data_IF_332092515455
#
_entry.id   IF_332092515455
#
_cell.length_a   1.000
_cell.length_b   1.000
_cell.length_c   1.000
_cell.angle_alpha   90.00
_cell.angle_beta   90.00
_cell.angle_gamma   90.00
#
_symmetry.space_group_name_H-M   'P 1'
#
loop_
_entity.id
_entity.type
_entity.pdbx_description
1 polymer ?
#
# COMPACT_ATOMS: atom_id res chain seq x y z
N UNK A 1 60.27 -40.56 -56.65
CA UNK A 1 60.93 -41.07 -56.05
C UNK A 1 61.59 -40.35 -54.79
N UNK A 2 60.84 -39.04 -53.95
CA UNK A 2 60.92 -39.65 -52.68
C UNK A 2 61.44 -38.65 -52.00
N UNK A 3 60.27 -37.62 -51.08
CA UNK A 3 59.05 -38.27 -49.79
C UNK A 3 58.70 -36.78 -49.19
N UNK A 4 57.18 -36.40 -49.61
CA UNK A 4 56.21 -36.61 -48.68
C UNK A 4 56.79 -36.69 -47.30
N UNK A 5 55.51 -35.40 -46.41
CA UNK A 5 56.24 -35.14 -44.88
C UNK A 5 56.92 -33.76 -44.66
N UNK A 6 55.94 -32.63 -44.88
CA UNK A 6 55.62 -31.91 -43.72
C UNK A 6 54.37 -31.30 -44.25
N UNK A 7 53.19 -31.48 -44.42
CA UNK A 7 52.25 -31.02 -44.04
C UNK A 7 51.56 -31.14 -42.63
N UNK A 8 51.13 -30.10 -42.12
CA UNK A 8 50.44 -29.73 -41.06
C UNK A 8 51.30 -28.53 -40.09
N UNK A 9 50.17 -27.60 -39.80
CA UNK A 9 50.22 -26.45 -38.49
C UNK A 9 51.51 -25.51 -38.78
N UNK A 10 50.90 -24.18 -39.26
CA UNK A 10 49.67 -23.67 -39.04
C UNK A 10 49.80 -22.26 -39.96
N UNK A 11 49.22 -22.82 -40.88
CA UNK A 11 48.54 -21.60 -41.87
C UNK A 11 46.64 -21.56 -41.02
N UNK A 12 46.26 -20.64 -41.44
CA UNK A 12 45.16 -20.11 -40.39
C UNK A 12 45.33 -19.54 -39.39
N UNK A 13 46.07 -18.27 -39.09
CA UNK A 13 45.68 -17.21 -38.37
C UNK A 13 45.51 -16.02 -38.78
N UNK A 14 44.74 -15.48 -40.01
CA UNK A 14 44.14 -14.48 -40.53
C UNK A 14 42.70 -14.72 -41.59
N UNK A 15 41.56 -14.76 -40.32
CA UNK A 15 40.02 -14.20 -40.61
C UNK A 15 39.01 -15.04 -39.27
N UNK A 16 38.12 -13.63 -39.08
CA UNK A 16 37.34 -13.99 -38.13
C UNK A 16 37.65 -13.02 -36.99
N UNK A 17 37.82 -12.07 -36.81
CA UNK A 17 37.18 -11.03 -36.17
C UNK A 17 36.07 -10.60 -36.63
N UNK A 18 34.87 -11.36 -36.52
CA UNK A 18 33.33 -10.86 -36.74
C UNK A 18 32.55 -11.63 -35.64
N UNK A 19 32.30 -11.01 -34.59
CA UNK A 19 30.75 -11.33 -34.08
C UNK A 19 31.41 -12.03 -32.46
N UNK A 20 31.03 -11.98 -31.72
CA UNK A 20 30.54 -12.22 -30.59
C UNK A 20 29.30 -11.45 -30.47
N UNK A 21 28.51 -11.57 -31.40
CA UNK A 21 26.74 -12.33 -31.09
C UNK A 21 26.85 -13.37 -30.46
N UNK A 22 26.55 -12.88 -28.81
CA UNK A 22 25.97 -14.04 -27.82
C UNK A 22 24.73 -14.60 -29.07
N UNK A 23 24.86 -16.07 -29.58
CA UNK A 23 23.83 -16.71 -29.79
C UNK A 23 22.27 -16.92 -29.03
N UNK A 24 22.23 -16.18 -28.51
CA UNK A 24 20.89 -16.05 -27.60
C UNK A 24 19.86 -17.27 -28.84
N UNK A 25 19.72 -18.23 -28.13
CA UNK A 25 18.16 -19.25 -28.24
C UNK A 25 17.13 -18.20 -28.72
N UNK A 26 16.78 -17.69 -30.14
CA UNK A 26 15.53 -16.90 -30.43
C UNK A 26 14.39 -18.30 -30.65
N UNK A 27 13.78 -19.19 -29.77
CA UNK A 27 12.54 -19.75 -30.13
C UNK A 27 11.53 -18.89 -30.90
N UNK A 28 11.90 -18.15 -31.29
CA UNK A 28 10.67 -16.95 -31.38
C UNK A 28 9.97 -16.39 -30.63
N UNK A 29 10.27 -16.26 -29.15
CA UNK A 29 9.75 -16.28 -28.01
C UNK A 29 10.60 -14.74 -27.43
N UNK A 30 10.48 -13.43 -27.47
CA UNK A 30 10.71 -12.35 -26.94
C UNK A 30 10.72 -12.14 -25.43
N UNK A 31 11.92 -12.91 -25.02
CA UNK A 31 11.67 -12.92 -23.19
C UNK A 31 11.85 -11.42 -22.74
N UNK A 32 12.21 -10.31 -23.42
CA UNK A 32 11.95 -8.50 -22.72
C UNK A 32 10.67 -8.66 -23.01
N UNK A 33 9.35 -9.33 -23.45
CA UNK A 33 8.09 -8.52 -23.49
C UNK A 33 7.04 -9.87 -22.83
N UNK A 34 7.87 -10.60 -22.55
CA UNK A 34 6.95 -12.01 -21.63
C UNK A 34 7.23 -11.96 -20.12
N UNK A 35 5.88 -11.27 -19.70
CA UNK A 35 5.60 -11.70 -18.24
C UNK A 35 5.73 -12.63 -17.71
N UNK A 36 6.45 -13.34 -16.22
CA UNK A 36 6.82 -14.64 -15.94
C UNK A 36 5.93 -14.31 -14.20
N UNK A 37 5.68 -13.19 -13.88
CA UNK A 37 4.81 -12.77 -12.77
C UNK A 37 3.91 -11.74 -12.85
N UNK A 38 2.87 -11.24 -13.37
CA UNK A 38 2.39 -10.50 -13.26
C UNK A 38 1.95 -10.05 -11.85
N UNK A 39 1.62 -8.43 -12.06
CA UNK A 39 0.81 -8.02 -10.67
C UNK A 39 -0.50 -8.53 -10.88
N UNK A 40 -1.18 -8.12 -9.13
CA UNK A 40 -2.44 -8.28 -9.36
C UNK A 40 -2.65 -7.26 -8.49
N UNK A 41 -3.83 -6.25 -9.22
CA UNK A 41 -4.41 -4.77 -8.34
C UNK A 41 -5.88 -5.18 -8.09
N UNK A 42 -5.59 -5.03 -6.78
CA UNK A 42 -7.41 -4.71 -6.21
C UNK A 42 -8.07 -3.44 -6.28
N UNK A 43 -9.10 -3.42 -6.72
CA UNK A 43 -9.85 -1.40 -6.93
C UNK A 43 -11.54 -1.78 -6.64
N UNK A 44 -11.93 -1.13 -5.25
CA UNK A 44 -12.98 -0.73 -4.96
C UNK A 44 -13.55 0.51 -5.80
N UNK A 45 -14.65 0.00 -5.85
CA UNK A 45 -15.38 1.40 -5.90
C UNK A 45 -16.38 2.20 -5.36
N UNK A 46 -16.89 3.61 -5.67
CA UNK A 46 -17.50 4.36 -4.54
C UNK A 46 -18.99 3.53 -4.54
N UNK A 47 -19.54 2.76 -5.40
CA UNK A 47 -20.80 2.16 -5.61
C UNK A 47 -20.92 0.57 -4.61
N UNK A 48 -19.64 0.20 -4.03
CA UNK A 48 -18.89 -0.96 -3.47
C UNK A 48 -18.68 -2.30 -4.29
N UNK A 49 -18.46 -2.27 -5.68
CA UNK A 49 -17.45 -3.34 -6.20
C UNK A 49 -16.54 -3.27 -5.96
N UNK A 50 -15.55 -4.60 -6.29
CA UNK A 50 -14.93 -4.40 -6.01
C UNK A 50 -14.35 -5.49 -7.41
N UNK A 51 -13.12 -4.86 -8.24
CA UNK A 51 -12.47 -4.80 -9.54
C UNK A 51 -11.36 -5.37 -9.40
N UNK A 52 -10.86 -6.06 -10.43
CA UNK A 52 -9.32 -7.15 -10.37
C UNK A 52 -8.94 -6.87 -11.76
N UNK A 53 -7.30 -6.21 -11.66
CA UNK A 53 -6.99 -6.05 -12.87
C UNK A 53 -5.32 -6.50 -12.60
N UNK A 54 -4.98 -7.32 -14.10
CA UNK A 54 -3.14 -7.54 -13.77
C UNK A 54 -2.68 -6.84 -15.10
N UNK A 55 -3.03 -6.15 -15.71
CA UNK A 55 -2.66 -5.43 -17.01
C UNK A 55 -2.63 -3.56 -16.76
N UNK A 56 -3.62 -3.16 -16.06
CA UNK A 56 -3.95 -1.87 -15.88
C UNK A 56 -5.18 -1.26 -16.81
N UNK A 57 -5.09 -1.94 -17.87
CA UNK A 57 -6.04 -1.77 -19.24
C UNK A 57 -7.39 -2.41 -19.11
N UNK A 58 -7.53 -3.21 -18.55
CA UNK A 58 -8.82 -4.08 -18.44
C UNK A 58 -9.15 -4.65 -17.12
N UNK A 59 -10.48 -4.67 -17.10
CA UNK A 59 -10.84 -4.84 -15.44
C UNK A 59 -11.49 -6.07 -15.36
N UNK A 60 -12.21 -7.34 -14.92
CA UNK A 60 -13.05 -7.63 -13.92
C UNK A 60 -13.60 -7.77 -12.90
N UNK A 61 -15.12 -7.49 -12.75
CA UNK A 61 -15.57 -7.47 -11.36
C UNK A 61 -15.66 -8.62 -10.96
N UNK A 62 -15.12 -8.62 -9.48
CA UNK A 62 -15.42 -10.21 -8.25
C UNK A 62 -15.88 -9.92 -7.29
N UNK A 63 -16.51 -8.41 -6.89
CA UNK A 63 -18.16 -8.21 -6.31
C UNK A 63 -18.56 -7.56 -6.68
N UNK A 64 -19.96 -7.21 -6.71
CA UNK A 64 -20.80 -6.80 -7.14
C UNK A 64 -21.02 -5.66 -6.25
N UNK A 65 -21.78 -4.41 -6.72
CA UNK A 65 -21.63 -3.45 -6.48
C UNK A 65 -23.01 -3.33 -5.05
N UNK A 66 -22.79 -3.15 -4.25
CA UNK A 66 -23.85 -3.35 -3.09
C UNK A 66 -24.50 -2.06 -2.51
N UNK A 67 -23.50 -0.60 -2.52
CA UNK A 67 -23.95 0.32 -1.81
C UNK A 67 -22.81 1.03 -0.65
N UNK A 68 -22.04 -0.19 -0.43
CA UNK A 68 -21.08 0.68 0.62
C UNK A 68 -19.73 0.51 0.13
N UNK A 69 -18.95 1.79 -0.69
CA UNK A 69 -17.89 1.63 -0.59
C UNK A 69 -16.62 0.70 0.50
N UNK A 70 -16.06 -0.12 -0.56
CA UNK A 70 -14.70 -0.41 0.21
C UNK A 70 -13.80 0.19 0.84
N UNK A 71 -13.58 0.15 2.04
CA UNK A 71 -12.66 0.67 3.11
C UNK A 71 -11.52 0.68 2.95
N UNK A 72 -10.59 -0.60 2.88
CA UNK A 72 -9.41 -1.30 3.15
C UNK A 72 -9.35 -2.47 2.16
N UNK A 73 -8.36 -2.93 1.31
CA UNK A 73 -8.08 -4.17 0.42
C UNK A 73 -7.34 -4.75 1.07
N UNK A 74 -6.81 -5.86 1.29
CA UNK A 74 -5.51 -6.45 1.82
C UNK A 74 -5.17 -7.60 1.23
N UNK A 75 -4.43 -8.89 0.41
CA UNK A 75 -4.05 -10.06 0.59
C UNK A 75 -3.24 -10.45 1.63
N UNK A 76 -3.43 -11.55 2.25
CA UNK A 76 -2.52 -12.40 3.45
C UNK A 76 -2.71 -13.77 2.98
N UNK A 77 -1.29 -14.77 2.35
CA UNK A 77 -1.54 -15.34 1.79
C UNK A 77 -2.13 -15.66 0.42
N UNK A 78 -3.03 -16.07 0.44
CA UNK A 78 -4.14 -16.88 -0.37
C UNK A 78 -4.90 -16.11 -0.95
N UNK A 79 -5.40 -15.29 0.95
CA UNK A 79 -6.42 -14.70 0.72
C UNK A 79 -6.71 -13.31 0.65
N UNK A 80 -7.98 -13.07 0.01
CA UNK A 80 -8.21 -11.71 -0.12
C UNK A 80 -9.22 -11.05 1.09
N UNK A 81 -8.82 -10.18 1.38
CA UNK A 81 -9.67 -9.73 2.50
C UNK A 81 -10.05 -7.62 2.38
N UNK A 82 -11.26 -7.57 2.23
CA UNK A 82 -11.64 -6.69 2.21
C UNK A 82 -12.95 -5.50 3.43
N UNK A 83 -12.53 -4.38 3.51
CA UNK A 83 -13.81 -4.22 4.56
C UNK A 83 -14.54 -2.73 4.28
N UNK A 84 -15.70 -3.12 4.67
CA UNK A 84 -16.61 -2.31 4.28
C UNK A 84 -16.82 -1.58 5.75
N UNK A 85 -18.75 -2.12 6.22
CA UNK A 85 -19.18 -1.89 7.60
C UNK A 85 -18.35 -3.00 8.24
N UNK A 86 -18.65 -3.98 7.62
CA UNK A 86 -18.08 -5.90 8.22
C UNK A 86 -16.63 -5.93 7.38
N UNK A 87 -15.74 -6.61 7.85
CA UNK A 87 -14.36 -7.42 7.39
C UNK A 87 -14.83 -8.73 6.81
N UNK A 88 -14.42 -9.05 5.17
CA UNK A 88 -15.23 -9.53 4.48
C UNK A 88 -13.76 -10.92 3.82
N UNK A 89 -13.75 -11.77 3.75
CA UNK A 89 -13.04 -12.93 3.39
C UNK A 89 -13.48 -13.52 2.07
N UNK A 90 -12.25 -13.69 1.01
CA UNK A 90 -12.52 -14.73 0.43
C UNK A 90 -11.43 -15.37 0.11
N UNK A 91 -11.43 -17.06 -0.11
CA UNK A 91 -10.54 -18.18 0.34
C UNK A 91 -10.37 -18.67 -1.47
N UNK A 92 -10.79 -18.05 -2.26
CA UNK A 92 -10.95 -18.27 -3.35
C UNK A 92 -10.97 -17.54 -4.89
N UNK A 93 -10.11 -16.32 -4.55
CA UNK A 93 -9.36 -15.12 -5.43
C UNK A 93 -10.55 -14.49 -6.10
N UNK A 94 -11.28 -13.76 -5.04
CA UNK A 94 -12.68 -13.40 -4.87
C UNK A 94 -13.74 -13.86 -5.87
N UNK A 95 -13.95 -15.44 -5.84
CA UNK A 95 -15.66 -15.88 -6.19
C UNK A 95 -16.85 -16.01 -5.12
N UNK A 96 -16.21 -15.96 -3.89
CA UNK A 96 -16.81 -15.82 -2.90
C UNK A 96 -16.58 -15.22 -1.65
N UNK A 97 -17.39 -14.16 -0.86
CA UNK A 97 -17.01 -13.46 0.04
C UNK A 97 -18.02 -13.77 0.93
N UNK A 98 -17.45 -14.07 2.65
CA UNK A 98 -17.80 -14.30 3.61
C UNK A 98 -18.03 -13.07 4.63
N UNK A 99 -18.45 -12.67 5.41
CA UNK A 99 -18.23 -11.91 6.49
C UNK A 99 -17.63 -12.50 7.92
N UNK A 100 -16.08 -12.39 8.42
CA UNK A 100 -15.45 -12.74 9.30
C UNK A 100 -15.03 -11.96 11.05
N UNK A 101 -15.52 -10.54 10.68
CA UNK A 101 -15.55 -9.66 11.77
C UNK A 101 -16.12 -8.68 11.53
N UNK A 102 -17.26 -8.26 12.81
CA UNK A 102 -17.82 -7.32 12.69
C UNK A 102 -16.98 -5.67 13.52
N UNK A 103 -16.00 -5.75 14.27
CA UNK A 103 -15.37 -5.37 15.29
C UNK A 103 -14.89 -3.97 14.32
N UNK A 104 -14.67 -4.11 13.44
CA UNK A 104 -13.86 -3.04 12.54
C UNK A 104 -14.26 -1.74 13.06
N UNK A 105 -13.52 -0.69 12.91
CA UNK A 105 -13.57 0.69 13.29
C UNK A 105 -14.91 1.34 12.96
N UNK A 106 -15.33 2.27 12.96
CA UNK A 106 -16.17 3.04 12.25
C UNK A 106 -15.70 4.51 11.88
N UNK A 107 -14.92 4.63 12.77
CA UNK A 107 -13.98 5.90 13.01
C UNK A 107 -12.57 6.24 12.51
N UNK A 108 -12.38 4.85 11.82
CA UNK A 108 -10.34 4.60 11.17
C UNK A 108 -11.24 5.77 9.50
N UNK A 109 -9.82 5.56 9.23
CA UNK A 109 -9.86 6.33 7.16
C UNK A 109 -9.32 4.94 6.57
N UNK A 110 -9.81 4.64 5.40
CA UNK A 110 -9.52 3.76 4.13
C UNK A 110 -8.16 3.02 5.10
N UNK A 111 -7.79 2.66 3.93
CA UNK A 111 -6.44 1.18 3.84
C UNK A 111 -5.42 1.27 5.16
N UNK A 112 -5.89 2.41 6.19
CA UNK A 112 -4.67 2.54 7.24
C UNK A 112 -5.31 1.19 8.58
N UNK A 113 -7.02 0.62 8.21
CA UNK A 113 -7.97 0.43 9.18
C UNK A 113 -7.14 -1.43 9.21
N UNK A 114 -6.80 -1.96 8.21
CA UNK A 114 -6.24 -3.21 8.06
C UNK A 114 -5.18 -3.75 7.80
N UNK A 115 -4.05 -4.69 8.37
CA UNK A 115 -2.65 -4.65 7.87
C UNK A 115 -2.16 -6.01 8.25
N UNK A 116 -1.48 -6.65 6.67
CA UNK A 116 -0.98 -8.17 7.17
C UNK A 116 0.41 -7.53 7.68
N UNK A 117 0.81 -8.50 8.48
CA UNK A 117 2.19 -8.12 9.29
C UNK A 117 2.68 -9.77 9.06
N UNK A 118 3.47 -10.03 8.52
CA UNK A 118 4.22 -11.16 7.87
C UNK A 118 5.52 -11.38 9.11
N UNK A 119 5.79 -10.47 9.41
CA UNK A 119 7.36 -10.38 10.72
C UNK A 119 6.56 -11.02 11.70
N UNK A 120 5.22 -10.78 11.89
CA UNK A 120 4.10 -11.31 13.18
C UNK A 120 3.37 -12.63 12.76
N UNK A 121 3.10 -13.41 11.51
CA UNK A 121 2.23 -13.41 11.16
C UNK A 121 1.22 -13.87 11.45
N UNK A 122 0.52 -12.60 11.25
CA UNK A 122 -0.53 -11.96 11.52
C UNK A 122 -1.53 -10.87 10.53
N UNK A 123 -2.56 -11.01 10.29
CA UNK A 123 -3.31 -9.78 9.94
C UNK A 123 -3.80 -8.77 11.28
N UNK A 124 -3.97 -7.73 11.34
CA UNK A 124 -4.22 -6.67 12.48
C UNK A 124 -5.59 -6.06 12.08
N UNK A 125 -6.23 -5.79 12.30
CA UNK A 125 -7.47 -4.63 12.00
C UNK A 125 -7.49 -4.23 13.43
N UNK A 126 -8.09 -2.84 13.39
CA UNK A 126 -8.47 -1.32 13.87
C UNK A 126 -10.02 -1.79 14.19
N UNK A 127 -10.03 -1.76 15.55
CA UNK A 127 -11.56 -2.31 15.95
C UNK A 127 -11.88 -1.18 16.85
N UNK A 128 -13.20 -1.19 16.76
CA UNK A 128 -13.90 -0.13 18.36
C UNK A 128 -13.87 -0.63 19.24
N UNK A 129 -13.03 -0.08 20.22
CA UNK A 129 -13.19 -0.58 21.34
C UNK A 129 -14.17 -0.62 22.37
N UNK A 130 -14.10 -0.92 24.07
CA UNK A 130 -15.40 -1.45 24.83
C UNK A 130 -16.67 -0.90 24.43
N UNK A 131 -17.43 -1.54 23.48
CA UNK A 131 -18.64 -1.22 23.21
C UNK A 131 -19.55 -2.33 24.50
N UNK A 132 -21.21 -2.08 24.82
CA UNK A 132 -21.84 -3.17 24.94
C UNK A 132 -22.31 -4.29 24.37
N UNK A 133 -21.59 -4.24 23.36
CA UNK A 133 -22.15 -5.44 22.33
C UNK A 133 -20.59 -6.05 21.77
N UNK A 134 -19.91 -5.58 21.94
CA UNK A 134 -18.58 -5.95 21.18
C UNK A 134 -17.15 -5.40 22.33
N UNK A 135 -16.70 -6.38 23.29
CA UNK A 135 -15.65 -5.86 24.28
C UNK A 135 -14.12 -6.10 23.33
N UNK A 136 -13.70 -5.10 22.14
CA UNK A 136 -12.57 -4.82 22.11
C UNK A 136 -11.76 -4.05 22.49
N UNK A 137 -10.58 -4.49 22.96
CA UNK A 137 -9.29 -3.35 23.39
C UNK A 137 -8.63 -2.50 22.35
N UNK A 138 -9.45 -2.01 21.40
CA UNK A 138 -9.20 -1.12 19.66
C UNK A 138 -8.76 -2.01 18.93
N UNK A 139 -8.37 -3.59 18.81
CA UNK A 139 -7.36 -4.29 18.07
C UNK A 139 -7.81 -5.56 18.29
N UNK A 140 -8.30 -6.14 16.85
CA UNK A 140 -7.92 -7.28 17.14
C UNK A 140 -7.26 -8.26 15.95
N UNK A 141 -6.78 -9.16 15.88
CA UNK A 141 -5.69 -9.71 14.85
C UNK A 141 -6.32 -11.23 14.69
N UNK A 142 -5.83 -11.80 13.42
CA UNK A 142 -5.90 -12.75 12.96
C UNK A 142 -4.71 -13.64 12.52
N UNK A 143 -4.53 -15.36 12.96
CA UNK A 143 -2.83 -15.74 12.50
C UNK A 143 -3.65 -16.94 11.22
N UNK A 144 -4.52 -16.91 11.06
CA UNK A 144 -5.30 -17.79 9.95
C UNK A 144 -5.58 -17.10 8.42
N UNK A 145 -4.72 -16.06 8.71
CA UNK A 145 -5.03 -15.22 7.56
C UNK A 145 -6.57 -14.39 7.07
N UNK A 146 -7.36 -13.67 7.95
CA UNK A 146 -9.13 -13.50 8.27
C UNK A 146 -9.68 -14.82 8.61
N UNK A 147 -9.73 -15.77 9.02
CA UNK A 147 -10.70 -17.02 8.89
C UNK A 147 -11.53 -16.35 10.12
N UNK A 148 -10.57 -16.76 11.69
CA UNK A 148 -10.86 -16.17 12.60
C UNK A 148 -9.98 -14.81 13.43
N UNK A 149 -10.69 -14.40 14.15
CA UNK A 149 -10.43 -13.04 14.83
C UNK A 149 -10.03 -12.83 16.04
N UNK A 150 -8.91 -12.84 16.98
CA UNK A 150 -8.48 -13.03 18.36
C UNK A 150 -8.76 -11.07 18.68
N UNK A 151 -9.62 -11.24 19.95
CA UNK A 151 -9.20 -9.66 20.70
C UNK A 151 -7.84 -9.40 20.73
N UNK A 152 -7.16 -8.32 20.55
CA UNK A 152 -6.04 -8.01 21.14
C UNK A 152 -5.55 -7.65 22.79
N UNK A 153 -5.58 -8.76 23.42
CA UNK A 153 -6.23 -8.46 25.24
C UNK A 153 -4.70 -7.70 25.69
N UNK A 154 -3.19 -7.50 25.10
CA UNK A 154 -2.28 -7.35 25.53
C UNK A 154 -2.21 -6.18 26.31
N UNK A 155 -1.96 -5.49 27.29
CA UNK A 155 -1.87 -4.39 28.31
C UNK A 155 -1.00 -3.35 27.76
N UNK A 156 -1.51 -2.38 27.80
CA UNK A 156 -1.01 -1.11 27.70
C UNK A 156 -0.78 -1.21 29.33
N UNK A 157 0.57 -0.57 29.56
CA UNK A 157 1.22 -0.53 31.20
C UNK A 157 0.35 0.65 31.38
N UNK A 158 -0.61 0.89 31.40
CA UNK A 158 -1.56 1.86 32.43
C UNK A 158 -2.39 1.11 32.71
N UNK A 159 -3.47 1.61 33.49
CA UNK A 159 -4.60 1.20 33.73
C UNK A 159 -5.79 1.54 32.39
N UNK A 160 -5.61 2.19 31.85
CA UNK A 160 -6.23 2.65 30.38
C UNK A 160 -6.32 1.57 29.37
N UNK A 161 -7.67 1.06 28.59
CA UNK A 161 -7.93 0.38 27.68
C UNK A 161 -7.86 1.58 26.28
N UNK A 162 -7.35 1.18 25.94
CA UNK A 162 -8.05 1.58 24.55
C UNK A 162 -9.34 1.65 23.77
N UNK A 163 -10.15 2.59 23.67
CA UNK A 163 -11.08 3.28 23.16
C UNK A 163 -11.50 2.83 21.49
N UNK A 164 -10.56 2.88 20.92
CA UNK A 164 -10.77 2.46 19.73
C UNK A 164 -9.40 2.72 18.70
N UNK A 165 -9.13 1.09 17.69
CA UNK A 165 -8.09 1.93 16.77
C UNK A 165 -8.57 2.25 15.90
N UNK A 166 -7.62 3.54 15.26
CA UNK A 166 -8.15 3.99 13.93
C UNK A 166 -7.33 3.59 12.48
N UNK A 167 -5.93 3.47 12.95
CA UNK A 167 -4.84 3.14 12.26
C UNK A 167 -3.67 2.61 12.33
N UNK A 168 -3.04 1.87 11.55
CA UNK A 168 -2.09 1.07 11.38
C UNK A 168 -0.99 1.42 10.81
N UNK A 169 0.05 0.88 11.21
CA UNK A 169 0.99 0.80 10.15
C UNK A 169 2.58 0.10 10.63
N UNK A 170 3.21 -0.54 9.91
CA UNK A 170 4.46 -1.16 10.30
C UNK A 170 5.66 -0.73 9.88
N UNK A 171 6.53 -0.36 10.11
CA UNK A 171 8.21 0.37 9.61
C UNK A 171 8.67 -0.74 9.16
N UNK A 172 9.79 -0.39 8.01
CA UNK A 172 10.53 -1.78 7.89
C UNK A 172 11.08 -2.23 8.86
N UNK A 173 12.07 -1.81 9.71
CA UNK A 173 11.90 -2.32 10.76
C UNK A 173 11.65 -3.28 11.59
N UNK A 174 10.47 -3.75 11.45
CA UNK A 174 9.32 -4.50 11.92
C UNK A 174 8.55 -4.16 12.76
N UNK A 175 9.23 -2.54 13.48
CA UNK A 175 8.18 -1.76 14.56
C UNK A 175 6.76 -1.58 14.16
N UNK A 176 5.61 -1.88 14.68
CA UNK A 176 4.15 -1.91 14.51
C UNK A 176 3.92 -0.93 15.32
N UNK A 177 2.72 0.00 14.57
CA UNK A 177 2.34 1.78 15.20
C UNK A 177 0.93 1.56 15.38
N UNK A 178 0.00 1.60 15.92
CA UNK A 178 -1.22 1.79 16.13
C UNK A 178 -1.57 3.16 16.66
N UNK A 179 -2.72 4.20 15.81
CA UNK A 179 -3.25 5.15 16.08
C UNK A 179 -4.77 5.58 16.73
N UNK A 180 -5.15 6.24 17.73
CA UNK A 180 -6.24 6.25 18.13
C UNK A 180 -6.69 7.55 18.16
N UNK A 181 -7.83 8.40 16.76
CA UNK A 181 -8.91 9.44 16.96
C UNK A 181 -9.30 9.58 18.17
N UNK A 182 -9.63 8.67 19.16
CA UNK A 182 -10.66 8.84 20.31
C UNK A 182 -10.17 9.08 21.59
N UNK A 183 -8.88 9.12 22.01
CA UNK A 183 -7.62 9.21 22.95
C UNK A 183 -6.81 9.63 22.60
N UNK A 184 -6.12 9.91 21.53
CA UNK A 184 -5.35 10.87 20.64
C UNK A 184 -3.91 9.96 21.10
N UNK A 185 -3.57 8.47 21.55
CA UNK A 185 -2.63 8.04 21.63
C UNK A 185 -1.86 7.72 20.48
N UNK A 186 -0.60 7.43 20.37
CA UNK A 186 0.48 6.30 19.76
C UNK A 186 0.85 5.57 20.16
N UNK A 187 0.65 4.23 19.54
CA UNK A 187 1.16 3.29 20.36
C UNK A 187 2.25 2.09 19.56
N UNK A 188 3.30 1.98 20.19
CA UNK A 188 4.61 0.74 19.04
C UNK A 188 4.43 -0.48 20.08
N UNK A 189 4.72 -1.78 18.80
CA UNK A 189 5.01 -2.95 19.29
C UNK A 189 5.90 -3.03 18.59
N UNK A 190 7.10 -4.03 19.25
CA UNK A 190 8.44 -4.64 18.93
C UNK A 190 8.36 -5.84 18.46
N UNK A 191 7.30 -6.86 18.99
CA UNK A 191 7.01 -8.11 18.19
C UNK A 191 5.73 -8.51 18.92
N UNK A 192 5.07 -9.59 17.67
CA UNK A 192 4.04 -10.34 18.45
C UNK A 192 3.17 -10.46 19.52
N UNK A 193 4.13 -10.93 20.48
CA UNK A 193 4.01 -11.24 22.15
C UNK A 193 4.14 -10.15 22.45
N UNK A 194 4.97 -8.94 22.34
CA UNK A 194 5.46 -7.96 23.23
C UNK A 194 4.29 -7.14 23.48
N UNK A 195 3.99 -6.57 24.51
CA UNK A 195 2.50 -5.79 24.84
C UNK A 195 2.96 -3.92 23.97
N UNK A 196 1.70 -3.71 23.91
CA UNK A 196 1.85 -2.30 23.88
C UNK A 196 2.46 -0.86 24.08
N UNK A 197 3.06 -0.32 23.71
CA UNK A 197 4.00 0.94 24.60
C UNK A 197 3.50 1.75 24.29
N UNK A 198 2.86 2.79 25.12
CA UNK A 198 2.24 4.39 24.30
C UNK A 198 3.43 5.03 24.73
N UNK A 199 3.28 5.93 23.49
CA UNK A 199 4.27 7.09 22.89
C UNK A 199 3.87 8.24 23.14
N UNK A 200 4.65 9.37 23.85
CA UNK A 200 4.39 10.30 24.65
C UNK A 200 5.27 11.36 22.71
N UNK A 201 4.52 11.82 21.81
CA UNK A 201 4.72 12.33 20.69
C UNK A 201 5.09 13.53 21.93
N UNK A 202 6.45 14.46 20.73
CA UNK A 202 6.85 16.18 20.92
C UNK A 202 7.28 16.71 19.57
N UNK A 203 6.56 17.76 19.62
CA UNK A 203 6.12 18.33 18.23
C UNK A 203 5.06 18.38 17.32
N UNK A 204 4.06 17.46 17.51
CA UNK A 204 2.98 17.53 17.08
C UNK A 204 1.91 18.87 17.51
N UNK A 205 1.02 18.85 16.76
CA UNK A 205 -0.04 19.73 16.90
C UNK A 205 -0.93 19.02 18.25
N UNK A 206 -1.49 20.87 18.59
CA UNK A 206 -2.19 20.36 19.95
C UNK A 206 -3.82 20.72 19.55
N UNK A 207 -4.42 20.75 18.23
CA UNK A 207 -5.75 20.95 18.13
C UNK A 207 -6.24 19.33 17.98
N UNK A 208 -7.78 19.98 18.79
CA UNK A 208 -8.19 18.67 19.64
C UNK A 208 -9.27 18.14 18.21
N UNK A 209 -9.36 18.46 17.04
CA UNK A 209 -10.65 18.45 16.41
C UNK A 209 -10.09 17.71 14.98
N UNK A 210 -9.16 17.36 14.83
CA UNK A 210 -8.39 16.75 13.32
C UNK A 210 -8.49 15.18 13.81
N UNK A 211 -9.04 14.11 12.64
CA UNK A 211 -8.34 13.03 12.20
C UNK A 211 -7.09 12.84 11.93
N UNK A 212 -6.60 12.46 12.14
CA UNK A 212 -5.18 11.66 11.47
C UNK A 212 -4.98 9.92 11.34
N UNK A 213 -4.53 9.79 10.52
CA UNK A 213 -3.98 8.35 9.97
C UNK A 213 -2.48 8.04 10.02
N UNK A 214 -2.14 6.95 10.42
CA UNK A 214 -0.57 6.90 10.22
C UNK A 214 -0.29 6.50 8.44
N UNK A 215 1.16 6.35 8.22
CA UNK A 215 1.40 5.70 7.21
C UNK A 215 2.73 5.52 7.60
N UNK A 216 3.79 5.14 6.12
CA UNK A 216 5.18 4.78 6.89
C UNK A 216 5.92 4.96 5.04
N UNK A 217 7.25 5.55 5.37
CA UNK A 217 8.57 5.59 4.08
C UNK A 217 9.51 4.73 4.80
N UNK A 218 9.77 3.68 4.34
CA UNK A 218 10.66 2.72 5.43
C UNK A 218 10.18 2.46 6.69
N UNK A 219 11.56 3.59 7.34
CA UNK A 219 11.33 3.44 8.68
C UNK A 219 11.07 4.66 9.32
N UNK A 220 10.72 5.87 8.56
CA UNK A 220 10.02 6.84 8.56
C UNK A 220 8.89 7.28 9.10
N UNK A 221 7.89 7.40 10.41
CA UNK A 221 6.90 6.87 10.33
C UNK A 221 6.03 8.18 10.27
N UNK A 222 4.77 8.17 9.62
CA UNK A 222 3.90 9.26 8.98
C UNK A 222 2.73 9.22 9.55
N UNK A 223 2.32 10.72 10.05
CA UNK A 223 0.63 11.09 10.55
C UNK A 223 0.63 12.11 9.61
N UNK A 224 -0.61 11.95 8.99
CA UNK A 224 -1.47 12.93 7.98
C UNK A 224 -2.59 13.27 8.67
N UNK A 225 -3.19 14.34 8.79
CA UNK A 225 -4.47 15.15 8.99
C UNK A 225 -5.22 14.86 7.85
N UNK A 226 -6.52 13.94 7.88
CA UNK A 226 -7.17 13.86 7.05
C UNK A 226 -8.04 15.19 6.59
N UNK A 227 -8.02 16.38 7.40
CA UNK A 227 -8.55 17.50 7.05
C UNK A 227 -8.14 18.55 6.28
N UNK A 228 -6.64 18.01 6.07
CA UNK A 228 -5.50 18.73 5.32
C UNK A 228 -4.71 20.45 6.36
N UNK A 229 -5.60 20.65 7.06
CA UNK A 229 -5.36 22.05 7.86
C UNK A 229 -3.88 21.67 8.45
N UNK A 230 -3.86 20.15 8.85
CA UNK A 230 -2.33 20.39 10.02
C UNK A 230 -0.93 19.52 9.11
N UNK A 231 -1.93 19.26 7.73
CA UNK A 231 -0.71 18.63 6.21
C UNK A 231 -0.16 17.73 7.09
N UNK A 232 1.08 16.91 6.48
CA UNK A 232 1.91 15.97 6.78
C UNK A 232 2.69 16.11 7.71
N UNK A 233 2.93 14.89 9.11
CA UNK A 233 3.95 15.21 9.46
C UNK A 233 4.66 13.59 9.70
N UNK A 234 6.07 13.95 10.10
CA UNK A 234 7.04 12.96 10.15
C UNK A 234 7.74 12.61 11.34
N UNK A 235 7.99 11.57 11.73
CA UNK A 235 9.14 10.80 12.23
C UNK A 235 10.23 10.08 12.12
N UNK A 236 12.04 10.09 12.51
CA UNK A 236 12.43 9.51 12.28
C UNK A 236 13.17 8.71 13.60
N UNK A 237 12.47 8.71 14.67
CA UNK A 237 13.10 8.38 16.06
C UNK A 237 11.69 7.32 16.83
N UNK A 238 11.19 6.87 15.49
CA UNK A 238 9.89 5.62 16.15
C UNK A 238 8.74 6.54 16.57
N UNK A 239 8.46 7.86 16.34
CA UNK A 239 7.13 8.54 17.02
C UNK A 239 7.58 9.11 17.98
N UNK A 240 8.51 9.40 18.70
CA UNK A 240 9.09 10.44 20.08
C UNK A 240 8.91 11.88 19.20
N UNK A 241 10.12 11.97 18.73
CA UNK A 241 10.06 13.31 17.85
C UNK A 241 8.98 13.80 16.34
N UNK A 242 8.91 14.62 16.12
CA UNK A 242 7.18 14.79 15.20
C UNK A 242 8.14 16.19 13.93
N UNK A 243 8.51 16.19 12.67
CA UNK A 243 8.29 17.49 12.50
C UNK A 243 7.28 17.45 11.21
N UNK A 244 6.94 18.72 10.73
CA UNK A 244 5.48 18.67 9.52
C UNK A 244 6.91 18.98 8.38
N UNK A 245 5.91 17.82 7.72
CA UNK A 245 6.65 18.54 6.23
C UNK A 245 6.67 19.95 5.81
N UNK A 246 7.25 20.62 4.90
CA UNK A 246 6.61 21.67 4.10
C UNK A 246 6.06 21.77 2.88
N UNK A 247 5.93 22.95 1.91
CA UNK A 247 5.56 23.20 1.12
C UNK A 247 3.81 23.16 1.31
N UNK A 248 3.07 23.44 0.15
CA UNK A 248 1.25 24.01 0.29
C UNK A 248 0.39 22.54 0.12
N UNK A 249 0.30 22.08 0.65
CA UNK A 249 -0.66 21.09 0.73
C UNK A 249 -1.87 21.90 0.76
N UNK A 250 -2.99 21.73 0.07
CA UNK A 250 -4.52 22.13 -0.62
C UNK A 250 -5.16 21.97 0.97
N UNK A 251 -5.91 22.91 1.59
CA UNK A 251 -6.67 23.01 3.11
C UNK A 251 -8.32 22.25 2.47
N UNK A 252 -7.96 20.64 2.16
CA UNK A 252 -8.87 19.97 1.80
C UNK A 252 -8.60 18.86 2.27
N UNK A 253 -9.61 17.79 2.55
CA UNK A 253 -9.03 16.59 2.66
C UNK A 253 -7.98 15.69 1.67
N UNK A 254 -7.06 15.03 2.83
CA UNK A 254 -6.09 14.26 2.19
C UNK A 254 -6.19 12.98 2.77
N UNK A 255 -6.61 12.51 1.24
CA UNK A 255 -7.14 10.87 1.52
C UNK A 255 -6.46 9.46 1.44
N UNK A 256 -5.23 9.90 0.63
CA UNK A 256 -4.50 8.82 0.83
C UNK A 256 -2.76 9.27 1.17
N UNK A 257 -2.04 8.84 2.09
CA UNK A 257 -0.47 9.00 1.99
C UNK A 257 0.11 7.91 2.27
N UNK A 258 1.05 7.64 0.97
CA UNK A 258 1.90 6.02 0.71
C UNK A 258 3.06 6.81 -0.05
N UNK A 259 3.92 5.87 0.07
CA UNK A 259 5.53 5.25 -0.79
C UNK A 259 5.69 4.24 -1.60
N UNK A 260 5.02 4.29 -2.75
CA UNK A 260 5.41 2.83 -3.73
C UNK A 260 6.87 2.39 -3.80
N UNK A 261 6.71 1.17 -3.00
CA UNK A 261 8.31 1.27 -2.57
C UNK A 261 9.36 1.74 -1.66
N UNK A 262 8.69 2.51 -0.75
CA UNK A 262 9.87 3.48 -0.31
C UNK A 262 10.76 4.01 -0.85
N UNK A 263 10.04 4.62 -2.51
CA UNK A 263 10.88 5.42 -3.19
C UNK A 263 10.04 7.30 -3.05
N UNK A 264 9.01 7.14 -3.39
CA UNK A 264 8.55 8.42 -3.41
C UNK A 264 7.27 8.58 -2.60
N UNK A 265 7.35 9.71 -1.71
CA UNK A 265 6.01 10.08 -1.04
C UNK A 265 4.80 10.44 -1.79
N UNK A 266 3.53 10.27 -1.71
CA UNK A 266 2.72 10.81 -2.13
C UNK A 266 1.66 10.98 -1.27
N UNK A 267 0.93 12.34 -1.51
CA UNK A 267 -0.29 12.85 -0.55
C UNK A 267 -1.70 12.63 -2.06
N UNK A 268 -2.43 11.89 -2.31
CA UNK A 268 -3.80 11.86 -2.96
C UNK A 268 -4.89 13.57 -1.94
N UNK A 269 -5.39 13.98 -2.70
CA UNK A 269 -6.37 14.84 -2.01
C UNK A 269 -7.51 14.98 -2.81
N UNK A 270 -8.73 15.85 -2.08
CA UNK A 270 -10.13 15.95 -2.52
C UNK A 270 -10.07 17.05 -3.96
N UNK A 271 -9.43 17.10 -5.01
CA UNK A 271 -10.24 17.67 -6.09
C UNK A 271 -8.98 18.45 -6.48
N UNK A 272 -8.09 18.27 -6.02
CA UNK A 272 -6.62 18.86 -6.45
C UNK A 272 -5.61 17.86 -6.75
N UNK A 273 -5.66 16.91 -6.90
CA UNK A 273 -5.19 15.37 -7.20
C UNK A 273 -4.02 15.13 -6.34
N UNK A 274 -2.77 14.76 -6.45
CA UNK A 274 -1.48 14.62 -5.83
C UNK A 274 -0.30 15.26 -5.83
N UNK A 275 0.32 15.17 -4.56
CA UNK A 275 1.47 15.91 -4.06
C UNK A 275 2.17 15.17 -4.30
N UNK A 276 3.66 15.11 -4.13
CA UNK A 276 4.82 14.18 -4.36
C UNK A 276 5.52 15.06 -3.20
N UNK A 277 6.44 14.58 -2.27
CA UNK A 277 7.56 14.89 -1.62
C UNK A 277 9.35 15.41 -2.60
N UNK A 278 9.17 16.62 -2.45
CA UNK A 278 10.78 16.67 -2.99
C UNK A 278 11.25 17.60 -1.93
N UNK A 279 12.23 16.82 -1.70
CA UNK A 279 13.62 17.82 -0.85
C UNK A 279 12.67 18.60 0.32
N UNK A 280 11.95 17.49 1.10
CA UNK A 280 11.02 18.01 2.71
C UNK A 280 9.69 19.11 1.87
N UNK A 281 9.40 18.94 0.92
CA UNK A 281 8.46 20.11 0.77
C UNK A 281 7.04 19.19 -0.38
N UNK A 282 5.72 19.05 -0.10
CA UNK A 282 4.65 18.75 -1.17
C UNK A 282 4.87 19.83 -2.06
N UNK A 283 4.86 19.25 -3.23
CA UNK A 283 4.66 20.17 -4.55
C UNK A 283 3.30 19.14 -5.43
N UNK A 284 2.42 19.67 -5.85
CA UNK A 284 1.97 19.24 -7.32
C UNK A 284 2.38 18.27 -8.11
N UNK A 285 2.00 17.16 -8.32
CA UNK A 285 2.46 16.25 -8.86
C UNK A 285 1.69 15.38 -10.11
N UNK A 286 0.51 16.43 -10.74
CA UNK A 286 -0.79 16.54 -11.27
C UNK A 286 -0.71 16.23 -13.17
N UNK A 287 0.47 15.76 -13.78
CA UNK A 287 0.46 16.12 -15.17
C UNK A 287 0.13 14.59 -15.84
N UNK A 288 -0.56 14.53 -16.67
CA UNK A 288 -1.73 13.72 -17.22
C UNK A 288 -3.27 13.86 -16.30
N UNK A 289 -2.93 14.25 -15.27
CA UNK A 289 -4.54 14.24 -14.60
C UNK A 289 -5.58 14.93 -15.07
N UNK A 290 -7.14 14.76 -14.83
CA UNK A 290 -7.87 15.40 -15.04
C UNK A 290 -7.87 16.90 -14.11
N UNK A 291 -8.52 17.86 -14.50
CA UNK A 291 -9.07 18.65 -13.52
C UNK A 291 -9.81 18.48 -12.74
N UNK A 292 -9.95 19.12 -10.73
CA UNK A 292 -11.11 18.32 -10.18
C UNK A 292 -11.00 17.22 -9.92
N UNK A 293 -9.71 16.21 -10.62
CA UNK A 293 -9.52 14.88 -9.54
C UNK A 293 -9.63 14.92 -8.32
N UNK A 294 -10.09 13.66 -7.61
CA UNK A 294 -10.10 13.60 -5.98
C UNK A 294 -9.17 12.20 -5.88
N UNK A 295 -7.70 12.17 -5.91
CA UNK A 295 -7.00 11.04 -5.12
C UNK A 295 -7.33 10.10 -4.66
N UNK A 296 -7.80 8.90 -3.84
CA UNK A 296 -8.51 8.34 -3.10
C UNK A 296 -7.61 7.08 -2.15
N UNK A 297 -6.91 6.05 -3.37
CA UNK A 297 -5.72 5.70 -2.79
C UNK A 297 -4.93 5.29 -3.71
N UNK A 298 -3.70 5.16 -2.97
CA UNK A 298 -2.69 5.30 -3.96
C UNK A 298 -1.89 3.44 -3.99
N UNK A 299 -1.75 3.45 -4.97
CA UNK A 299 -0.74 1.88 -4.76
C UNK A 299 0.73 1.31 -5.67
N UNK A 300 1.53 0.53 -5.29
CA UNK A 300 3.18 0.21 -6.24
C UNK A 300 2.18 -1.05 -6.76
N UNK A 301 2.53 -1.33 -7.82
CA UNK A 301 2.99 -3.04 -8.53
C UNK A 301 3.48 -3.04 -9.56
N UNK A 302 4.13 -4.39 -9.35
CA UNK A 302 5.46 -5.18 -10.51
C UNK A 302 5.74 -5.87 -11.28
N UNK A 303 5.45 -6.01 -12.01
CA UNK A 303 5.59 -6.94 -13.15
C UNK A 303 6.93 -7.49 -13.24
N UNK A 304 7.19 -8.78 -13.29
CA UNK A 304 8.54 -9.74 -13.70
C UNK A 304 8.65 -10.39 -14.70
N UNK A 305 9.60 -10.20 -15.89
CA UNK A 305 9.36 -10.26 -16.59
C UNK A 305 10.38 -11.98 -16.92
N UNK A 306 10.15 -12.43 -18.08
CA UNK A 306 10.84 -13.61 -17.98
C UNK A 306 12.49 -13.72 -17.77
N UNK A 307 13.13 -12.23 -18.32
CA UNK A 307 14.54 -11.71 -18.35
C UNK A 307 15.10 -11.34 -17.09
N UNK A 308 13.98 -11.55 -15.82
CA UNK A 308 14.37 -11.24 -14.54
C UNK A 308 14.11 -9.48 -14.58
N UNK A 309 13.69 -8.30 -15.58
CA UNK A 309 13.95 -7.68 -15.79
C UNK A 309 12.43 -7.46 -14.74
N UNK A 310 12.00 -6.26 -13.59
CA UNK A 310 11.14 -5.71 -12.92
C UNK A 310 10.61 -4.47 -13.31
N UNK A 311 9.66 -4.75 -14.16
CA UNK A 311 9.19 -3.00 -14.08
C UNK A 311 7.94 -2.74 -13.38
N UNK A 312 7.94 -1.42 -12.59
CA UNK A 312 6.99 -0.78 -11.50
C UNK A 312 6.27 -0.12 -12.04
N UNK A 313 5.27 0.02 -11.23
CA UNK A 313 3.90 1.12 -11.73
C UNK A 313 3.79 1.68 -10.08
N UNK A 314 3.21 2.85 -10.70
CA UNK A 314 2.19 3.21 -9.90
C UNK A 314 0.98 3.70 -10.06
N UNK A 315 0.02 3.30 -9.22
CA UNK A 315 -1.64 3.71 -9.42
C UNK A 315 -1.89 4.65 -8.78
N UNK A 316 -3.21 5.80 -8.98
CA UNK A 316 -4.11 5.64 -8.61
C UNK A 316 -5.38 5.62 -9.24
N UNK A 317 -6.57 5.54 -7.68
CA UNK A 317 -7.66 5.30 -7.87
C UNK A 317 -8.41 6.74 -7.37
N UNK A 318 -8.69 7.40 -8.52
CA UNK A 318 -9.29 8.19 -8.36
C UNK A 318 -10.94 8.71 -8.58
N UNK A 319 -11.50 9.59 -8.60
CA UNK A 319 -13.19 9.84 -8.76
C UNK A 319 -13.30 9.91 -10.23
N UNK A 320 -12.17 10.49 -11.79
CA UNK A 320 -12.12 9.86 -12.38
C UNK A 320 -12.16 8.76 -13.60
N UNK A 321 -11.26 7.70 -12.82
CA UNK A 321 -10.57 6.41 -12.80
C UNK A 321 -9.44 6.31 -12.11
N UNK A 322 -9.00 5.39 -12.80
CA UNK A 322 -7.89 4.37 -12.80
C UNK A 322 -6.68 5.14 -13.66
N UNK A 323 -5.55 5.70 -12.87
CA UNK A 323 -4.42 6.12 -13.07
C UNK A 323 -3.33 5.33 -13.10
N UNK A 324 -2.10 5.21 -14.02
CA UNK A 324 -1.31 4.75 -14.16
C UNK A 324 -0.10 5.43 -14.44
N UNK A 325 1.50 5.58 -13.57
CA UNK A 325 2.35 6.48 -14.08
C UNK A 325 3.68 5.06 -14.34
N UNK A 326 4.01 5.29 -15.32
CA UNK A 326 5.81 4.59 -15.34
C UNK A 326 6.88 4.96 -15.01
N UNK A 327 7.09 6.01 -14.52
CA UNK A 327 8.01 7.16 -14.07
C UNK A 327 8.56 7.67 -12.96
N UNK A 328 7.76 6.85 -11.81
CA UNK A 328 7.96 7.25 -10.78
C UNK A 328 6.74 8.45 -10.08
N UNK A 329 5.28 8.91 -10.42
CA UNK A 329 4.67 9.86 -10.68
C UNK A 329 5.11 11.17 -11.14
N UNK A 330 5.55 10.94 -12.28
CA UNK A 330 5.98 12.30 -13.04
C UNK A 330 4.96 12.60 -13.99
N UNK A 331 4.12 11.77 -14.53
CA UNK A 331 3.40 11.76 -15.87
C UNK A 331 2.38 10.76 -15.17
N UNK A 332 0.94 11.07 -15.58
CA UNK A 332 -0.26 9.58 -15.39
C UNK A 332 -0.98 10.04 -16.62
N UNK A 333 -1.12 8.61 -17.08
CA UNK A 333 -1.96 7.86 -17.75
C UNK A 333 -3.44 7.36 -17.29
N UNK A 334 -4.79 8.04 -17.66
CA UNK A 334 -6.08 7.02 -17.12
C UNK A 334 -6.00 6.25 -17.92
N UNK A 335 -6.14 4.74 -17.76
CA UNK A 335 -6.21 3.89 -18.18
C UNK A 335 -7.55 2.91 -18.00
N UNK A 336 -8.53 3.28 -17.25
CA UNK A 336 -9.82 2.90 -16.91
C UNK A 336 -10.69 4.29 -16.49
N UNK A 337 -11.71 4.48 -16.99
CA UNK A 337 -12.31 5.57 -16.19
C UNK A 337 -13.51 4.93 -15.24
N UNK A 338 -13.88 5.68 -14.31
CA UNK A 338 -14.66 5.19 -13.19
C UNK A 338 -14.32 6.06 -11.90
N UNK A 339 -15.55 5.67 -10.93
CA UNK A 339 -15.20 6.16 -9.35
C UNK A 339 -14.23 5.63 -8.67
N UNK A 340 -13.25 5.58 -8.61
CA UNK A 340 -12.77 4.26 -7.99
C UNK A 340 -12.16 4.94 -6.05
N UNK A 341 -12.09 3.80 -5.16
CA UNK A 341 -12.30 4.53 -4.08
C UNK A 341 -11.10 4.48 -3.26
N UNK A 342 -10.68 2.74 -3.19
CA UNK A 342 -9.43 1.82 -2.95
C UNK A 342 -8.63 1.01 -3.97
N UNK A 343 -7.58 0.85 -3.54
CA UNK A 343 -6.10 0.53 -4.18
C UNK A 343 -6.26 -0.95 -3.49
N UNK A 344 -5.51 -2.22 -3.81
CA UNK A 344 -4.89 -3.10 -3.25
C UNK A 344 -3.49 -4.14 -4.18
#
# INVERSE_FOLDING_TARGET
MRKAYRFYKLAILALVVIGIQSCHKKNGIDNDSVIKKPYGLYIGDEQGALWNTNTGDSIKLIFPPDGYPDRSIITSGNNLLFVKSNTHLSLNDGGNFNPTDSSVTKRGMWQSIMLDVPDHGRVYLASEGYSNNHPTNGIVYSENNGKTWIIDTMVYNDTMQIRATTSLTQLQNGLLFAHSNVDGYLYARVSKNADWIRINPIGLPTSSSTYYYLSHMGNTLLLTDYSGSQGVWHSEDSGVIWKKYGGTLPNVPLYATYAPYDQDLFVGTKGYGVYRLVNGNFVPANNGLAHNTSVRAIAGKDDVYKNDVTKQYYYLATSDGLYRSEDNGQNWIQTIPGDFSTLY
#
